data_IF_112741941213
#
_entry.id   IF_112741941213
#
_cell.length_a   1.000
_cell.length_b   1.000
_cell.length_c   1.000
_cell.angle_alpha   90.00
_cell.angle_beta   90.00
_cell.angle_gamma   90.00
#
_symmetry.space_group_name_H-M   'P 1'
#
loop_
_entity.id
_entity.type
_entity.pdbx_description
1 polymer ?
#
# COMPACT_ATOMS: atom_id res chain seq x y z
N UNK A 1 10.67 11.60 6.42
CA UNK A 1 10.10 11.87 5.56
C UNK A 1 8.91 12.79 5.94
N UNK A 2 8.33 13.72 5.02
CA UNK A 2 6.90 14.43 5.12
C UNK A 2 5.68 13.16 5.07
N UNK A 3 5.37 12.04 4.44
CA UNK A 3 4.74 11.00 4.87
C UNK A 3 4.71 10.63 6.47
N UNK A 4 5.89 10.71 7.28
CA UNK A 4 6.07 10.33 8.51
C UNK A 4 5.17 11.11 9.42
N UNK A 5 5.17 12.57 9.35
CA UNK A 5 4.63 13.97 9.72
C UNK A 5 3.20 13.66 9.84
N UNK A 6 2.85 13.37 8.49
CA UNK A 6 1.21 13.21 8.22
C UNK A 6 0.67 11.86 9.09
N UNK A 7 1.34 10.81 9.38
CA UNK A 7 0.56 9.20 9.82
C UNK A 7 0.93 10.20 11.58
N UNK A 8 1.56 10.97 11.96
CA UNK A 8 1.91 11.22 13.12
C UNK A 8 0.81 12.02 13.44
N UNK A 9 0.48 12.92 12.67
CA UNK A 9 -0.46 14.07 12.58
C UNK A 9 -2.00 13.14 12.77
N UNK A 10 -2.03 12.11 12.17
CA UNK A 10 -3.39 11.44 11.71
C UNK A 10 -3.56 10.43 12.99
N UNK A 11 -2.48 9.99 13.86
CA UNK A 11 -2.92 9.42 15.06
C UNK A 11 -2.80 10.07 16.44
N UNK A 12 -2.52 11.74 16.09
CA UNK A 12 -2.80 12.85 17.01
C UNK A 12 -4.46 12.57 17.11
N UNK A 13 -4.70 13.08 16.16
CA UNK A 13 -5.96 13.25 15.61
C UNK A 13 -7.36 11.66 15.82
N UNK A 14 -6.88 10.59 15.72
CA UNK A 14 -7.22 9.73 16.13
C UNK A 14 -7.41 9.36 17.93
N UNK A 15 -6.36 9.83 18.77
CA UNK A 15 -5.85 9.69 19.95
C UNK A 15 -7.11 11.26 20.70
N UNK A 16 -7.43 11.90 20.23
CA UNK A 16 -8.06 13.42 20.71
C UNK A 16 -9.78 12.93 20.48
N UNK A 17 -10.03 11.77 19.53
CA UNK A 17 -11.28 11.41 19.41
C UNK A 17 -11.04 9.78 19.90
N UNK A 18 -10.36 9.72 21.17
CA UNK A 18 -10.51 8.08 21.66
C UNK A 18 -10.63 6.94 21.22
N UNK A 19 -9.90 6.85 19.17
CA UNK A 19 -9.61 5.71 18.47
C UNK A 19 -8.64 5.41 18.62
N UNK A 20 -8.20 3.76 18.97
CA UNK A 20 -6.96 3.54 18.61
C UNK A 20 -6.79 3.35 17.94
N UNK A 21 -5.14 4.07 17.86
CA UNK A 21 -4.49 3.67 15.62
C UNK A 21 -4.18 2.77 15.98
N UNK A 22 -3.90 1.37 16.14
CA UNK A 22 -3.69 0.09 15.98
C UNK A 22 -4.75 -0.54 15.54
N UNK A 23 -5.59 0.00 15.43
CA UNK A 23 -7.45 -0.74 14.85
C UNK A 23 -7.77 0.27 13.80
N UNK A 24 -7.26 1.44 13.41
CA UNK A 24 -7.76 2.18 12.32
C UNK A 24 -7.36 1.30 11.29
N UNK A 25 -6.48 0.74 11.01
CA UNK A 25 -5.58 0.07 9.84
C UNK A 25 -5.15 1.94 8.87
N UNK A 26 -4.23 1.25 8.26
CA UNK A 26 -3.21 2.29 6.89
C UNK A 26 -2.93 1.70 6.18
N UNK A 27 -3.57 2.29 4.66
CA UNK A 27 -3.72 1.32 3.47
C UNK A 27 -2.31 2.41 2.49
N UNK A 28 -1.87 1.51 2.27
CA UNK A 28 -1.01 2.26 0.94
C UNK A 28 -1.07 1.64 -0.60
N UNK A 29 -1.00 2.46 -1.17
CA UNK A 29 -1.44 2.40 -3.01
C UNK A 29 -0.43 2.17 -3.66
N UNK A 30 -0.33 0.81 -3.97
CA UNK A 30 0.82 0.31 -5.21
C UNK A 30 0.57 -0.07 -6.54
N UNK A 31 1.35 0.92 -7.26
CA UNK A 31 1.11 1.09 -8.68
C UNK A 31 1.58 -0.23 -9.62
N UNK A 32 1.31 -0.84 -10.52
CA UNK A 32 1.54 -1.87 -10.97
C UNK A 32 2.73 -1.53 -12.02
N UNK A 33 2.39 0.04 -12.40
CA UNK A 33 3.36 0.43 -13.11
C UNK A 33 5.02 1.07 -12.81
N UNK A 34 4.99 0.62 -11.26
CA UNK A 34 5.55 1.21 -10.41
C UNK A 34 7.02 0.63 -10.92
N UNK A 35 7.27 -0.47 -11.77
CA UNK A 35 8.31 -0.93 -11.58
C UNK A 35 7.80 -2.61 -11.49
N UNK A 36 9.28 -3.45 -11.70
CA UNK A 36 9.22 -5.24 -11.08
C UNK A 36 8.77 -5.53 -9.88
N UNK A 37 8.71 -6.57 -9.92
CA UNK A 37 7.94 -7.49 -8.62
C UNK A 37 9.09 -6.99 -7.37
N UNK A 38 10.17 -6.87 -7.63
CA UNK A 38 11.40 -6.25 -6.13
C UNK A 38 10.93 -4.87 -5.96
N UNK A 39 10.64 -4.06 -7.32
CA UNK A 39 10.09 -3.10 -6.47
C UNK A 39 8.65 -2.99 -5.56
N UNK A 40 7.68 -3.70 -6.13
CA UNK A 40 6.58 -3.68 -5.63
C UNK A 40 6.63 -3.80 -4.09
N UNK A 41 7.85 -4.82 -4.27
CA UNK A 41 7.95 -5.47 -2.38
C UNK A 41 8.45 -4.77 -1.08
N UNK A 42 9.42 -3.92 -1.86
CA UNK A 42 10.28 -2.40 -1.38
C UNK A 42 9.59 -1.70 -1.13
N UNK A 43 8.34 -1.24 -2.47
CA UNK A 43 7.71 -0.39 -2.04
C UNK A 43 6.78 -0.51 -0.67
N UNK A 44 6.23 -1.47 -0.27
CA UNK A 44 5.24 -2.27 0.47
C UNK A 44 5.95 -2.68 2.09
N UNK A 45 7.21 -3.06 1.53
CA UNK A 45 8.29 -2.69 2.76
C UNK A 45 8.23 -1.34 3.31
N UNK A 46 8.46 -0.26 2.51
CA UNK A 46 8.76 1.30 3.25
C UNK A 46 7.19 1.30 3.87
N UNK A 47 6.28 1.03 3.47
CA UNK A 47 4.77 1.49 3.59
C UNK A 47 4.53 1.22 5.23
N UNK A 48 5.23 -0.43 5.10
CA UNK A 48 5.06 -1.24 6.17
C UNK A 48 5.82 -0.52 7.62
N UNK A 49 7.10 -0.34 7.31
CA UNK A 49 7.54 0.23 7.74
C UNK A 49 7.19 1.79 8.82
N UNK A 50 6.46 2.40 7.86
CA UNK A 50 5.78 3.45 8.45
C UNK A 50 4.75 3.18 8.94
N UNK A 51 4.60 2.09 8.92
CA UNK A 51 2.85 1.84 10.12
C UNK A 51 1.80 1.47 9.39
N UNK A 52 1.85 1.14 7.59
CA UNK A 52 0.72 0.99 6.96
C UNK A 52 0.32 -1.00 7.15
N UNK A 53 -0.93 -1.28 7.27
CA UNK A 53 -1.35 -2.33 7.74
C UNK A 53 -2.11 -2.97 6.61
N UNK A 54 -2.34 -2.38 5.50
CA UNK A 54 -3.04 -2.93 4.36
C UNK A 54 -2.49 -2.68 3.13
N UNK A 55 -2.09 -2.72 2.03
CA UNK A 55 -1.36 -2.79 0.99
C UNK A 55 -2.67 -2.99 -0.39
N UNK A 56 -3.39 -2.04 -1.22
CA UNK A 56 -3.95 -1.99 -2.47
C UNK A 56 -2.87 -2.28 -3.89
N UNK A 57 -3.00 -2.81 -4.53
CA UNK A 57 -2.78 -3.11 -5.86
C UNK A 57 -3.07 -2.43 -6.87
N UNK A 58 -2.84 -1.84 -7.49
CA UNK A 58 -3.40 -1.29 -8.66
C UNK A 58 -3.22 -1.08 -9.90
N UNK A 59 -4.13 -1.95 -10.88
CA UNK A 59 -3.70 -2.73 -12.36
C UNK A 59 -3.90 -1.49 -12.90
N UNK A 60 -5.80 -0.85 -12.82
CA UNK A 60 -6.86 -0.06 -13.52
C UNK A 60 -5.74 1.44 -13.70
N UNK A 61 -6.23 2.00 -15.02
CA UNK A 61 -5.33 2.86 -15.74
C UNK A 61 -3.83 3.13 -15.62
N UNK A 62 -2.74 1.79 -15.28
CA UNK A 62 -2.06 1.79 -15.42
C UNK A 62 -1.68 1.42 -16.55
N UNK A 63 -2.35 0.86 -17.54
CA UNK A 63 -1.80 0.24 -18.96
C UNK A 63 -1.54 -1.70 -18.97
N UNK A 64 -1.94 -2.11 -18.22
CA UNK A 64 -2.04 -3.72 -18.03
C UNK A 64 -2.40 -4.02 -18.78
N UNK A 65 -3.52 -3.41 -19.61
CA UNK A 65 -4.47 -4.39 -20.50
C UNK A 65 -5.80 -4.82 -20.06
N UNK A 66 -5.95 -5.95 -20.55
CA UNK A 66 -7.21 -6.95 -20.57
C UNK A 66 -7.84 -7.01 -18.95
N UNK A 67 -9.01 -7.42 -19.15
CA UNK A 67 -9.02 -8.19 -17.85
C UNK A 67 -8.39 -9.26 -17.27
N UNK A 68 -7.59 -9.98 -17.94
CA UNK A 68 -7.49 -11.13 -17.44
C UNK A 68 -5.60 -10.87 -17.31
N UNK A 69 -5.36 -9.62 -18.21
CA UNK A 69 -3.92 -9.51 -17.79
C UNK A 69 -3.79 -8.91 -16.66
N UNK A 70 -5.00 -7.31 -16.06
CA UNK A 70 -5.13 -7.48 -14.96
C UNK A 70 -5.08 -8.18 -13.54
N UNK A 71 -5.95 -9.82 -13.82
CA UNK A 71 -5.80 -10.70 -12.78
C UNK A 71 -4.85 -11.58 -12.46
N UNK A 72 -3.60 -11.19 -13.87
CA UNK A 72 -2.48 -11.91 -14.01
C UNK A 72 -1.29 -10.55 -13.15
N UNK A 73 -1.39 -9.96 -13.29
CA UNK A 73 -0.85 -8.67 -12.44
C UNK A 73 -0.63 -9.34 -11.21
N UNK A 74 -2.43 -9.33 -10.44
CA UNK A 74 -2.57 -9.28 -9.22
C UNK A 74 -1.94 -10.42 -8.88
N UNK A 75 -1.92 -11.59 -9.88
CA UNK A 75 -1.21 -13.16 -9.06
C UNK A 75 -0.18 -12.76 -8.69
N UNK A 76 0.37 -12.06 -9.55
CA UNK A 76 2.23 -11.55 -9.34
C UNK A 76 2.75 -11.01 -8.37
N UNK A 77 1.70 -9.81 -7.67
CA UNK A 77 1.70 -8.56 -7.21
C UNK A 77 1.79 -10.04 -5.67
N UNK A 78 0.76 -10.78 -5.82
CA UNK A 78 0.29 -11.74 -4.55
C UNK A 78 1.59 -12.71 -4.07
N UNK A 79 2.55 -13.02 -5.37
CA UNK A 79 3.17 -14.15 -5.31
C UNK A 79 4.54 -13.61 -5.14
N UNK A 80 4.67 -12.19 -5.36
CA UNK A 80 5.89 -11.36 -5.00
C UNK A 80 5.85 -10.72 -3.39
N UNK A 81 4.47 -11.11 -2.83
CA UNK A 81 4.44 -10.82 -0.79
C UNK A 81 4.54 -11.77 -0.56
N UNK A 82 4.66 -13.10 -1.09
CA UNK A 82 5.27 -14.24 0.15
C UNK A 82 6.94 -14.67 0.84
#
# INVERSE_FOLDING_TARGET
SHTRVQLEKLRGYLQEESRDPETFGVECWIRSNLGEATDWRAAVDTWRDLGATHATFYTSGQGVGSVDQQIEALRGFMTAMQ
#
